data_IF_381236249086
#
_entry.id   IF_381236249086
#
_cell.length_a   1.000
_cell.length_b   1.000
_cell.length_c   1.000
_cell.angle_alpha   90.00
_cell.angle_beta   90.00
_cell.angle_gamma   90.00
#
_symmetry.space_group_name_H-M   'P 1'
#
loop_
_entity.id
_entity.type
_entity.pdbx_description
1 polymer ?
#
# COMPACT_ATOMS: atom_id res chain seq x y z
N UNK A 1 -8.28 0.06 -14.26
CA UNK A 1 -8.01 1.55 -13.63
C UNK A 1 -9.76 2.23 -13.24
N UNK A 2 -10.86 2.10 -14.26
CA UNK A 2 -12.21 2.75 -13.50
C UNK A 2 -12.76 1.99 -12.12
N UNK A 3 -12.29 0.98 -11.83
CA UNK A 3 -12.60 0.22 -10.54
C UNK A 3 -12.03 0.45 -9.46
N UNK A 4 -10.13 1.05 -9.98
CA UNK A 4 -9.47 1.87 -9.19
C UNK A 4 -9.97 2.94 -8.24
N UNK A 5 -10.14 3.74 -9.34
CA UNK A 5 -11.12 4.99 -8.93
C UNK A 5 -12.27 5.08 -8.77
N UNK A 6 -13.31 4.19 -9.11
CA UNK A 6 -14.34 3.94 -8.26
C UNK A 6 -14.31 3.54 -6.61
N UNK A 7 -13.18 2.89 -6.65
CA UNK A 7 -13.16 2.69 -5.34
C UNK A 7 -12.66 3.47 -4.45
N UNK A 8 -11.79 4.57 -5.00
CA UNK A 8 -11.33 5.73 -3.88
C UNK A 8 -12.52 6.64 -4.02
N UNK A 9 -13.27 6.64 -4.80
CA UNK A 9 -14.85 7.43 -4.76
C UNK A 9 -15.93 7.18 -3.63
N UNK A 10 -15.79 5.73 -3.96
CA UNK A 10 -16.56 5.02 -2.65
C UNK A 10 -15.94 5.24 -0.77
N UNK A 11 -14.60 4.91 -0.90
CA UNK A 11 -13.91 5.38 0.20
C UNK A 11 -13.95 6.61 0.80
N UNK A 12 -14.04 7.76 -0.10
CA UNK A 12 -14.05 9.40 0.32
C UNK A 12 -15.67 9.47 0.92
N UNK A 13 -16.71 8.68 -0.19
CA UNK A 13 -18.07 8.77 0.60
C UNK A 13 -18.02 7.85 2.14
N UNK A 14 -17.68 7.17 2.27
CA UNK A 14 -17.32 6.41 3.42
C UNK A 14 -16.99 7.44 4.53
N UNK A 15 -16.10 7.86 4.36
CA UNK A 15 -14.70 8.57 5.34
C UNK A 15 -16.12 9.97 5.42
N UNK A 16 -16.57 10.61 4.70
CA UNK A 16 -17.84 11.45 4.63
C UNK A 16 -19.03 11.32 5.78
N UNK A 17 -18.96 10.03 5.29
CA UNK A 17 -20.10 9.39 6.58
C UNK A 17 -19.71 8.75 7.84
N UNK A 18 -18.46 9.04 8.17
CA UNK A 18 -17.85 8.68 9.44
C UNK A 18 -17.41 7.11 9.83
N UNK A 19 -17.30 6.14 8.35
CA UNK A 19 -16.64 5.08 8.34
C UNK A 19 -15.93 5.06 7.81
N UNK A 20 -14.73 3.88 8.37
CA UNK A 20 -13.44 3.18 8.27
C UNK A 20 -13.50 2.28 6.96
N UNK A 21 -12.20 2.30 6.13
CA UNK A 21 -12.25 1.81 5.08
C UNK A 21 -10.83 0.58 5.29
N UNK A 22 -11.35 -0.23 4.89
CA UNK A 22 -10.11 -1.69 4.39
C UNK A 22 -10.39 -2.41 2.83
N UNK A 23 -8.88 -2.16 2.53
CA UNK A 23 -8.55 -2.49 1.01
C UNK A 23 -7.54 -3.60 0.84
N UNK A 24 -8.39 -4.88 0.20
CA UNK A 24 -7.09 -5.74 -0.58
C UNK A 24 -6.44 -4.85 -1.42
N UNK A 25 -5.51 -4.92 -1.96
CA UNK A 25 -4.58 -4.77 -3.04
C UNK A 25 -3.92 -6.13 -3.54
N UNK A 26 -4.35 -6.92 -3.57
CA UNK A 26 -3.54 -8.28 -3.67
C UNK A 26 -4.06 -8.92 -5.42
N UNK A 27 -5.04 -8.21 -5.68
CA UNK A 27 -5.53 -8.45 -7.14
C UNK A 27 -4.99 -7.27 -8.03
N UNK A 28 -4.31 -6.17 -7.73
CA UNK A 28 -3.54 -5.52 -8.35
C UNK A 28 -2.52 -6.01 -9.14
N UNK A 29 -2.31 -5.63 -10.58
CA UNK A 29 -0.68 -6.31 -11.65
C UNK A 29 0.34 -5.86 -10.48
N UNK A 30 1.36 -6.43 -10.60
CA UNK A 30 2.48 -6.37 -9.83
C UNK A 30 2.96 -4.86 -10.79
N UNK A 31 3.44 -3.95 -9.73
CA UNK A 31 4.54 -3.32 -10.74
C UNK A 31 5.77 -4.40 -11.49
N UNK A 32 6.19 -5.41 -11.45
CA UNK A 32 7.06 -6.31 -11.86
C UNK A 32 6.93 -7.07 -12.73
N UNK A 33 5.70 -7.13 -13.38
CA UNK A 33 4.72 -7.93 -14.51
C UNK A 33 5.05 -6.99 -15.90
N UNK A 34 4.26 -7.23 -16.94
CA UNK A 34 4.26 -6.47 -18.14
C UNK A 34 2.68 -6.17 -18.44
N UNK A 35 2.98 -5.14 -19.30
CA UNK A 35 1.32 -4.65 -19.63
C UNK A 35 1.35 -4.52 -21.07
N UNK A 36 0.10 -5.72 -21.78
CA UNK A 36 -0.02 -5.71 -23.09
C UNK A 36 0.49 -5.11 -24.01
N UNK A 37 0.29 -3.43 -23.79
CA UNK A 37 0.75 -2.33 -25.16
C UNK A 37 1.82 -1.84 -24.96
N UNK A 38 2.70 -2.49 -24.08
CA UNK A 38 4.44 -2.37 -23.75
C UNK A 38 4.10 -1.57 -22.61
N UNK A 39 5.59 -1.99 -21.75
CA UNK A 39 5.78 -1.07 -20.79
C UNK A 39 5.31 -1.76 -19.05
N UNK A 40 5.91 -1.46 -18.08
CA UNK A 40 5.26 -1.83 -17.15
C UNK A 40 4.03 -1.55 -15.83
N UNK A 41 3.24 -1.98 -15.60
CA UNK A 41 1.86 -1.77 -14.34
C UNK A 41 3.32 -0.58 -13.46
N UNK A 42 1.52 -0.13 -12.88
CA UNK A 42 2.36 0.59 -11.51
C UNK A 42 1.94 0.22 -10.20
N UNK A 43 2.05 -0.75 -10.26
CA UNK A 43 1.60 -1.69 -9.37
C UNK A 43 0.77 -1.27 -8.09
N UNK A 44 0.58 -1.75 -7.06
CA UNK A 44 -0.12 -1.68 -5.85
C UNK A 44 0.10 -0.37 -5.55
N UNK A 45 1.45 -0.20 -5.07
CA UNK A 45 1.88 1.14 -4.11
C UNK A 45 1.80 2.76 -5.51
N UNK A 46 1.84 2.66 -6.30
CA UNK A 46 1.28 3.84 -6.94
C UNK A 46 -0.09 4.41 -6.12
N UNK A 47 -1.30 3.04 -6.43
CA UNK A 47 -2.38 3.76 -6.09
C UNK A 47 -2.71 3.78 -4.56
N UNK A 48 -1.74 2.82 -3.71
CA UNK A 48 -1.97 3.12 -2.35
C UNK A 48 -1.77 4.67 -1.97
N UNK A 49 -0.84 5.33 -2.74
CA UNK A 49 -0.96 6.85 -2.74
C UNK A 49 -1.79 7.54 -3.08
N UNK A 50 -2.88 7.20 -4.04
CA UNK A 50 -3.86 7.42 -4.28
C UNK A 50 -4.73 7.90 -3.26
N UNK A 51 -5.05 6.28 -2.85
CA UNK A 51 -6.00 6.10 -1.53
C UNK A 51 -5.87 6.76 -0.32
N UNK A 52 -4.46 6.47 0.46
CA UNK A 52 -3.47 7.27 1.29
C UNK A 52 -4.09 8.98 1.55
N UNK A 53 -3.88 9.58 0.18
CA UNK A 53 -4.15 11.35 -0.02
C UNK A 53 -6.05 11.56 -0.16
N UNK A 54 -6.69 10.49 -0.37
CA UNK A 54 -7.98 10.82 -0.39
C UNK A 54 -8.58 10.43 1.10
N UNK A 55 -8.02 9.74 2.45
CA UNK A 55 -7.90 9.11 3.59
C UNK A 55 -7.37 10.53 4.08
N UNK A 56 -6.18 11.06 3.88
CA UNK A 56 -5.84 12.70 4.32
C UNK A 56 -6.34 14.04 4.12
N UNK A 57 -7.14 13.82 3.26
CA UNK A 57 -7.97 15.05 2.73
C UNK A 57 -9.51 14.87 3.36
N UNK A 58 -10.32 13.60 3.75
CA UNK A 58 -11.72 13.86 4.28
C UNK A 58 -11.43 13.12 5.47
N UNK A 59 -11.88 14.39 6.31
CA UNK A 59 -12.32 14.51 7.60
C UNK A 59 -13.57 13.69 8.16
N UNK A 60 -13.36 12.11 9.07
CA UNK A 60 -14.67 11.52 9.08
C UNK A 60 -15.83 12.27 9.58
N UNK A 61 -16.33 11.76 8.70
CA UNK A 61 -18.03 12.79 9.62
C UNK A 61 -18.17 14.46 9.38
N UNK A 62 -17.41 14.66 9.22
CA UNK A 62 -17.10 16.61 8.97
C UNK A 62 -16.72 16.71 10.59
N UNK A 63 -16.02 15.88 11.17
CA UNK A 63 -15.19 15.88 12.33
C UNK A 63 -14.03 16.53 12.48
N UNK A 64 -13.38 16.40 13.52
CA UNK A 64 -11.82 16.91 13.35
C UNK A 64 -10.97 15.69 13.21
N UNK A 65 -11.61 14.56 13.43
CA UNK A 65 -11.12 13.40 13.26
C UNK A 65 -10.54 12.76 11.56
N UNK A 66 -9.00 12.49 11.82
CA UNK A 66 -9.04 11.69 10.23
C UNK A 66 -9.84 10.16 10.05
N UNK A 67 -10.02 10.02 8.81
CA UNK A 67 -10.30 8.97 8.56
C UNK A 67 -9.64 7.35 8.71
N UNK A 68 -10.51 6.56 9.02
CA UNK A 68 -9.68 5.08 9.60
C UNK A 68 -9.61 4.45 8.33
N UNK A 69 -8.06 4.21 8.02
CA UNK A 69 -7.65 3.11 6.81
C UNK A 69 -7.07 2.23 6.43
N UNK A 70 -7.15 1.20 6.69
CA UNK A 70 -6.04 -0.04 6.17
C UNK A 70 -6.13 -0.20 4.86
N UNK A 71 -4.80 -0.76 4.38
CA UNK A 71 -4.45 -1.65 2.85
C UNK A 71 -3.95 -2.68 3.04
N UNK A 72 -4.24 -3.56 3.03
CA UNK A 72 -3.37 -5.12 2.76
C UNK A 72 -3.05 -5.70 1.27
N UNK A 73 -2.21 -6.30 1.22
CA UNK A 73 -1.08 -7.46 0.24
C UNK A 73 -0.91 -8.65 0.90
N UNK A 74 -1.48 -9.73 0.26
CA UNK A 74 -0.85 -10.51 -0.10
C UNK A 74 0.65 -11.10 0.01
N UNK A 75 1.37 -12.13 1.03
CA UNK A 75 2.69 -12.14 1.26
C UNK A 75 3.34 -12.85 0.18
N UNK A 76 2.53 -13.16 -0.89
CA UNK A 76 3.16 -13.83 -2.52
C UNK A 76 3.04 -12.95 -3.39
N UNK A 77 2.64 -11.32 -3.37
CA UNK A 77 2.35 -11.09 -4.38
C UNK A 77 3.79 -10.03 -4.31
N UNK A 78 4.31 -9.72 -5.74
CA UNK A 78 5.64 -9.47 -6.23
C UNK A 78 5.96 -7.83 -5.77
N UNK A 79 5.07 -6.97 -5.20
CA UNK A 79 5.56 -6.31 -4.68
C UNK A 79 5.31 -5.95 -3.14
N UNK A 80 5.98 -7.39 -2.49
CA UNK A 80 5.50 -7.38 -1.16
C UNK A 80 6.34 -6.64 -0.23
N UNK A 81 8.08 -6.77 -0.58
CA UNK A 81 9.30 -5.91 -0.07
C UNK A 81 8.42 -4.38 -0.32
N UNK A 82 8.78 -3.99 -0.93
CA UNK A 82 8.43 -2.31 -1.10
C UNK A 82 7.19 -2.07 -0.49
N UNK A 83 6.26 -2.51 -0.22
CA UNK A 83 4.65 -2.63 0.55
C UNK A 83 5.51 -2.53 2.00
N UNK A 84 6.40 -3.96 2.60
CA UNK A 84 6.43 -4.18 4.00
C UNK A 84 7.10 -2.79 4.19
N UNK A 85 8.33 -2.16 3.35
CA UNK A 85 9.28 -1.19 3.69
C UNK A 85 8.81 0.07 3.16
N UNK A 86 8.08 0.87 2.45
CA UNK A 86 7.22 2.16 1.95
C UNK A 86 7.45 2.96 3.37
N UNK A 87 6.49 2.78 4.22
CA UNK A 87 6.23 3.61 5.39
C UNK A 87 7.84 4.16 5.96
N UNK A 88 9.05 2.90 5.90
CA UNK A 88 10.20 3.59 6.65
C UNK A 88 11.06 4.52 5.56
N UNK A 89 10.95 3.66 4.42
CA UNK A 89 11.59 4.74 3.17
C UNK A 89 11.07 6.49 3.45
N UNK A 90 9.68 6.39 3.21
CA UNK A 90 8.85 7.79 3.36
C UNK A 90 9.66 8.71 4.50
N UNK A 91 9.63 7.78 5.38
CA UNK A 91 10.04 8.57 6.82
C UNK A 91 11.27 9.00 6.71
N UNK A 92 12.49 7.99 6.15
CA UNK A 92 13.89 8.98 5.73
C UNK A 92 13.57 10.38 5.53
N UNK A 93 12.83 10.12 4.33
CA UNK A 93 12.66 11.43 3.68
C UNK A 93 12.09 12.67 4.32
N UNK A 94 11.36 12.59 5.40
CA UNK A 94 10.62 13.25 6.87
C UNK A 94 11.79 13.82 7.66
N UNK A 95 12.59 12.66 7.85
CA UNK A 95 13.63 13.07 8.75
C UNK A 95 14.63 13.93 8.29
N UNK A 96 15.19 13.89 6.61
CA UNK A 96 15.82 14.70 6.03
C UNK A 96 15.82 16.23 5.88
N UNK A 97 14.01 16.03 5.67
CA UNK A 97 13.19 17.77 5.56
C UNK A 97 13.48 18.60 6.61
N UNK A 98 13.43 17.82 8.10
CA UNK A 98 13.53 18.44 9.59
C UNK A 98 15.10 18.07 10.01
N UNK A 99 16.18 17.39 9.32
CA UNK A 99 17.52 18.08 9.45
C UNK A 99 17.61 18.74 8.58
N UNK A 100 17.14 19.25 7.72
CA UNK A 100 17.09 20.41 6.82
C UNK A 100 16.26 21.44 7.37
N UNK A 101 16.35 21.34 8.38
CA UNK A 101 15.45 22.75 9.46
C UNK A 101 13.98 22.96 9.16
N UNK A 102 12.70 22.42 8.63
CA UNK A 102 11.60 21.89 7.88
C UNK A 102 11.23 21.72 9.43
N UNK A 103 9.97 22.49 9.92
CA UNK A 103 8.76 21.99 11.04
C UNK A 103 8.76 20.30 10.94
N UNK A 104 8.71 19.70 11.76
CA UNK A 104 8.11 17.89 11.87
C UNK A 104 7.06 17.95 11.33
N UNK A 105 5.70 18.61 11.66
CA UNK A 105 4.38 18.50 10.91
C UNK A 105 4.42 19.00 9.89
N UNK A 106 5.03 19.74 9.12
CA UNK A 106 5.36 20.02 7.58
C UNK A 106 5.78 18.91 7.04
N UNK A 107 6.80 18.35 7.51
CA UNK A 107 7.86 17.17 7.16
C UNK A 107 6.77 15.98 6.89
N UNK A 108 5.88 15.61 7.74
CA UNK A 108 5.84 14.25 8.09
C UNK A 108 4.30 14.32 7.24
N UNK A 109 3.81 15.95 6.71
CA UNK A 109 2.74 15.90 6.39
C UNK A 109 2.95 15.82 4.45
N UNK A 110 4.36 16.01 4.42
CA UNK A 110 4.70 15.72 2.73
C UNK A 110 5.05 14.55 2.15
N UNK A 111 5.48 13.61 3.36
CA UNK A 111 5.67 12.69 2.64
C UNK A 111 4.24 11.14 2.75
N UNK A 112 4.51 9.99 2.16
CA UNK A 112 3.45 9.05 1.57
C UNK A 112 3.43 7.99 2.91
N UNK A 113 2.07 7.99 2.30
CA UNK A 113 1.80 6.56 3.30
C UNK A 113 1.69 7.10 4.81
N UNK A 114 1.40 8.10 5.33
CA UNK A 114 0.74 8.55 7.02
C UNK A 114 -0.13 8.22 7.29
N UNK A 115 -1.39 8.36 6.20
CA UNK A 115 -2.84 8.23 6.60
C UNK A 115 -3.33 6.39 6.38
N UNK A 116 -2.74 5.94 6.59
CA UNK A 116 -3.02 3.97 6.57
C UNK A 116 -2.27 3.33 7.14
N UNK A 117 -3.26 2.38 8.16
CA UNK A 117 -2.51 1.40 8.80
C UNK A 117 -1.94 0.03 7.14
N UNK A 118 -1.07 -0.31 7.37
CA UNK A 118 -0.93 -1.43 6.55
C UNK A 118 -0.66 -2.66 7.16
N UNK A 119 -1.36 -4.00 6.25
CA UNK A 119 -1.48 -5.32 6.84
C UNK A 119 -1.24 -6.23 5.97
N UNK A 120 -0.16 -7.49 6.50
CA UNK A 120 0.10 -8.51 5.37
C UNK A 120 -1.32 -9.76 5.51
N UNK A 121 -1.69 -10.42 4.84
CA UNK A 121 -2.17 -11.34 4.27
C UNK A 121 -1.20 -12.43 3.98
N UNK A 122 -1.19 -13.01 4.90
CA UNK A 122 0.13 -14.51 5.37
C UNK A 122 -0.52 -15.46 5.17
N UNK A 123 -0.58 -16.79 4.70
CA UNK A 123 -0.97 -18.17 4.09
C UNK A 123 -0.34 -19.39 4.99
N UNK A 124 -0.34 -20.55 5.89
CA UNK A 124 -0.16 -21.95 5.89
C UNK A 124 0.93 -21.76 5.25
N UNK A 125 1.12 -22.14 3.87
CA UNK A 125 2.38 -22.35 3.24
C UNK A 125 3.64 -21.70 3.44
N UNK A 126 3.32 -19.93 4.07
CA UNK A 126 4.09 -18.95 4.29
C UNK A 126 4.85 -19.13 5.54
N UNK A 127 3.79 -19.27 6.48
CA UNK A 127 4.40 -19.79 7.65
C UNK A 127 4.82 -21.30 7.90
N UNK A 128 4.93 -21.74 7.43
CA UNK A 128 5.26 -23.54 7.43
C UNK A 128 6.68 -23.05 6.80
N UNK A 129 6.80 -22.38 5.75
CA UNK A 129 7.96 -22.21 5.33
C UNK A 129 9.28 -21.54 6.18
N UNK A 130 8.86 -20.53 6.88
CA UNK A 130 9.27 -19.65 7.96
C UNK A 130 9.42 -20.94 9.04
N UNK A 131 8.58 -21.16 9.59
CA UNK A 131 9.29 -22.47 10.07
C UNK A 131 10.38 -23.52 10.21
N UNK A 132 10.52 -23.75 8.83
CA UNK A 132 11.28 -24.47 8.44
C UNK A 132 12.53 -24.38 8.05
N UNK A 133 13.26 -22.44 7.99
CA UNK A 133 14.12 -22.34 7.35
C UNK A 133 13.94 -22.26 5.79
N UNK A 134 12.79 -22.06 4.97
CA UNK A 134 12.78 -22.44 3.54
C UNK A 134 12.40 -21.74 2.65
N UNK A 135 12.36 -21.67 1.39
CA UNK A 135 12.47 -20.41 0.74
C UNK A 135 11.39 -20.65 0.54
N UNK A 136 10.97 -18.79 0.12
CA UNK A 136 9.39 -18.46 0.04
C UNK A 136 9.42 -17.86 -1.44
N UNK A 137 8.46 -17.96 -2.38
CA UNK A 137 8.68 -17.18 -3.79
C UNK A 137 7.51 -15.84 -4.13
N UNK A 138 7.71 -15.29 -4.87
CA UNK A 138 6.34 -14.51 -4.96
C UNK A 138 5.77 -14.64 -6.91
N UNK A 139 4.64 -14.43 -6.54
CA UNK A 139 3.71 -14.98 -8.11
C UNK A 139 3.04 -13.91 -9.18
N UNK A 140 3.65 -14.00 -10.11
CA UNK A 140 2.76 -13.08 -10.74
C UNK A 140 1.24 -13.15 -10.66
N UNK A 141 0.69 -11.65 -10.98
CA UNK A 141 -1.04 -11.69 -10.13
C UNK A 141 -1.81 -12.33 -11.45
N UNK A 142 -1.17 -12.17 -12.80
CA UNK A 142 -1.91 -12.45 -14.51
C UNK A 142 -1.60 -13.53 -14.87
N UNK A 143 -0.15 -14.16 -14.60
CA UNK A 143 0.06 -15.50 -15.04
C UNK A 143 0.25 -16.67 -14.06
N UNK A 144 0.50 -15.93 -12.79
CA UNK A 144 1.06 -17.03 -11.68
C UNK A 144 2.46 -17.91 -11.65
N UNK A 145 3.15 -17.21 -12.45
CA UNK A 145 4.37 -17.52 -12.53
C UNK A 145 5.14 -16.62 -11.68
N UNK A 146 6.67 -17.41 -11.21
CA UNK A 146 7.05 -17.33 -9.60
C UNK A 146 7.97 -15.94 -10.40
N UNK A 147 7.89 -14.72 -9.74
CA UNK A 147 8.77 -13.62 -10.05
C UNK A 147 9.64 -13.69 -9.26
N UNK A 148 9.76 -13.63 -7.86
CA UNK A 148 10.69 -13.25 -7.14
C UNK A 148 10.55 -14.61 -6.13
N UNK A 149 12.54 -14.83 -5.54
CA UNK A 149 12.67 -15.74 -3.98
C UNK A 149 13.39 -14.83 -3.47
N UNK A 150 12.84 -15.10 -1.77
CA UNK A 150 13.26 -14.67 -0.95
C UNK A 150 13.89 -16.36 0.35
N UNK A 151 15.06 -16.06 0.73
CA UNK A 151 15.38 -16.79 1.37
C UNK A 151 14.22 -17.08 2.73
#
# INVERSE_FOLDING_TARGET
MLDIMRLASSEAMLFKHGSGTGTDLSTLRSSREKLSGGGKPSGPLSFMRVYDQVAAVIKSGGKTRRAAKMQSLKVDHPDIKEFITCKTEEEKKAWALIDSGYNPEEAYNSVMFQNSNLSIRVTDPFMQAVEKDDKWATHAITTGEKIDQYP
#
